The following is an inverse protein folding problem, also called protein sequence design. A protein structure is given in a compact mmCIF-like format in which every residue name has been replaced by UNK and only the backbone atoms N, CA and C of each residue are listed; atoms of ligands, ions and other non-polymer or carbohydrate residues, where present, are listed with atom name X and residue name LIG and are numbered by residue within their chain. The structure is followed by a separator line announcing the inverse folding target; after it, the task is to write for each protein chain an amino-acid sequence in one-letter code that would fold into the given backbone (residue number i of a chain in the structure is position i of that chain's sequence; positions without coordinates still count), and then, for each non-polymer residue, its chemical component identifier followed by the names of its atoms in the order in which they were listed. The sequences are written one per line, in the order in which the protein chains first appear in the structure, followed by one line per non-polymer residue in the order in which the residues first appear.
data_IF_210316613597
#
_entry.id   IF_210316613597
#
_cell.length_a   1.000
_cell.length_b   1.000
_cell.length_c   1.000
_cell.angle_alpha   90.00
_cell.angle_beta   90.00
_cell.angle_gamma   90.00
#
_symmetry.space_group_name_H-M   'P 1'
#
loop_
_entity.id
_entity.type
_entity.pdbx_description
1 polymer ?
#
# COMPACT_ATOMS: atom_id res chain seq x y z
N UNK A 1 -47.30 -10.12 -54.07
CA UNK A 1 -45.75 -10.45 -53.81
C UNK A 1 -45.72 -8.61 -53.43
N UNK A 2 -45.11 -7.90 -51.94
CA UNK A 2 -45.41 -6.76 -51.50
C UNK A 2 -44.73 -6.13 -52.19
N UNK A 3 -44.82 -4.78 -51.33
CA UNK A 3 -44.63 -3.21 -51.52
C UNK A 3 -45.18 -2.83 -52.29
N UNK A 4 -45.39 -1.14 -52.41
CA UNK A 4 -44.90 -0.10 -50.76
C UNK A 4 -45.49 1.16 -51.21
N UNK A 5 -45.43 2.06 -49.84
CA UNK A 5 -45.65 3.26 -50.44
C UNK A 5 -46.83 4.29 -50.33
N UNK A 6 -47.29 4.85 -49.04
CA UNK A 6 -48.29 6.27 -49.04
C UNK A 6 -47.12 6.97 -47.53
N UNK A 7 -46.37 7.85 -47.77
CA UNK A 7 -46.57 9.29 -47.99
C UNK A 7 -47.17 9.94 -46.51
N UNK A 8 -46.56 10.29 -45.92
CA UNK A 8 -46.84 11.15 -44.67
C UNK A 8 -47.95 12.10 -44.90
N UNK A 9 -48.10 12.40 -43.38
CA UNK A 9 -49.16 13.71 -42.86
C UNK A 9 -49.08 13.72 -41.11
N UNK A 10 -48.86 15.37 -41.24
CA UNK A 10 -48.91 16.09 -40.03
C UNK A 10 -49.87 15.15 -38.98
N UNK A 11 -49.45 15.38 -37.15
CA UNK A 11 -50.22 16.07 -36.37
C UNK A 11 -49.36 15.81 -34.93
N UNK A 12 -49.43 16.95 -34.65
CA UNK A 12 -48.67 17.27 -33.09
C UNK A 12 -50.09 16.71 -31.93
N UNK A 13 -49.44 15.67 -31.07
CA UNK A 13 -49.80 15.63 -30.26
C UNK A 13 -49.51 14.40 -29.01
N UNK A 14 -48.65 14.88 -27.77
CA UNK A 14 -48.50 13.50 -27.18
C UNK A 14 -46.90 14.28 -26.42
N UNK A 15 -46.92 15.28 -25.53
CA UNK A 15 -45.98 15.46 -24.36
C UNK A 15 -45.70 14.14 -23.78
N UNK A 16 -45.34 12.65 -23.86
CA UNK A 16 -45.45 12.34 -22.90
C UNK A 16 -43.66 12.65 -22.22
N UNK A 17 -44.17 13.51 -21.30
CA UNK A 17 -43.47 13.28 -19.89
C UNK A 17 -42.87 12.08 -19.11
N UNK A 18 -41.75 11.59 -19.58
CA UNK A 18 -41.65 10.38 -19.42
C UNK A 18 -40.80 11.12 -17.73
N UNK A 19 -41.00 10.43 -16.76
CA UNK A 19 -40.61 10.71 -15.78
C UNK A 19 -39.95 9.57 -15.25
N UNK A 20 -38.35 9.64 -15.65
CA UNK A 20 -37.53 8.95 -15.10
C UNK A 20 -37.22 9.37 -13.72
N UNK A 21 -38.01 8.39 -12.77
CA UNK A 21 -37.76 8.14 -11.47
C UNK A 21 -36.46 7.67 -11.17
N UNK A 22 -35.81 8.87 -10.65
CA UNK A 22 -34.39 8.41 -10.16
C UNK A 22 -34.51 7.08 -8.90
N UNK A 23 -34.19 5.97 -9.22
CA UNK A 23 -34.19 4.98 -8.16
C UNK A 23 -32.70 5.15 -7.29
N UNK A 24 -32.57 5.82 -6.52
CA UNK A 24 -31.76 6.43 -5.90
C UNK A 24 -31.26 5.08 -5.11
N UNK A 25 -30.52 4.11 -6.03
CA UNK A 25 -29.75 2.60 -4.99
C UNK A 25 -29.25 3.12 -3.97
N UNK A 26 -29.40 2.94 -2.59
CA UNK A 26 -28.89 2.64 -1.67
C UNK A 26 -27.31 2.20 -1.65
N UNK A 27 -26.99 3.15 -1.77
CA UNK A 27 -25.24 3.44 -1.99
C UNK A 27 -24.44 2.12 -1.00
N UNK A 28 -24.84 0.71 -1.57
CA UNK A 28 -24.39 -0.30 -0.17
C UNK A 28 -22.42 0.18 0.54
N UNK A 29 -22.63 0.61 1.56
CA UNK A 29 -21.54 0.83 2.30
C UNK A 29 -20.72 -0.46 2.13
N UNK A 30 -19.45 -0.17 1.73
CA UNK A 30 -19.10 -1.09 1.20
C UNK A 30 -17.57 -1.31 2.47
N UNK A 31 -18.45 -2.48 3.48
CA UNK A 31 -17.30 -2.69 4.51
C UNK A 31 -16.13 -2.22 4.33
N UNK A 32 -15.45 -1.54 5.42
CA UNK A 32 -13.78 -1.52 5.19
C UNK A 32 -13.67 -3.04 5.35
N UNK A 33 -12.06 -3.49 4.52
CA UNK A 33 -11.48 -5.07 5.27
C UNK A 33 -11.29 -4.59 6.92
N UNK A 34 -11.78 -5.67 7.34
CA UNK A 34 -11.06 -5.55 8.77
C UNK A 34 -9.54 -5.75 8.46
N UNK A 35 -9.15 -4.78 9.68
CA UNK A 35 -7.93 -4.64 10.18
C UNK A 35 -7.31 -5.93 10.58
N UNK A 36 -5.71 -6.48 9.98
CA UNK A 36 -4.95 -7.57 10.39
C UNK A 36 -5.17 -7.63 11.61
N UNK A 37 -4.76 -8.55 12.90
CA UNK A 37 -4.58 -9.38 14.13
C UNK A 37 -3.30 -8.27 14.21
N UNK A 38 -2.13 -8.54 13.63
CA UNK A 38 -0.84 -8.45 13.13
C UNK A 38 -0.27 -8.11 12.12
N UNK A 39 0.50 -7.03 12.13
CA UNK A 39 1.03 -6.61 11.10
C UNK A 39 1.91 -7.93 9.83
N UNK A 40 2.02 -8.11 8.98
CA UNK A 40 2.86 -9.06 8.49
C UNK A 40 3.61 -8.28 7.42
N UNK A 41 5.03 -8.29 7.29
CA UNK A 41 5.69 -7.92 6.48
C UNK A 41 6.65 -8.64 5.96
N UNK A 42 7.06 -8.36 4.83
CA UNK A 42 8.42 -8.98 3.67
C UNK A 42 9.08 -7.98 3.18
N UNK A 43 10.52 -8.49 4.13
CA UNK A 43 11.75 -7.88 3.88
C UNK A 43 12.47 -8.22 3.02
N UNK A 44 12.71 -7.23 1.74
CA UNK A 44 13.54 -7.50 0.39
C UNK A 44 14.44 -6.25 0.71
N UNK A 45 15.44 -7.13 1.24
CA UNK A 45 16.59 -6.83 1.48
C UNK A 45 18.08 -7.87 1.43
N UNK A 46 19.04 -7.06 0.24
CA UNK A 46 20.32 -7.91 0.63
C UNK A 46 21.25 -7.82 1.47
N UNK A 47 21.74 -8.99 2.45
CA UNK A 47 22.74 -7.67 3.31
C UNK A 47 22.18 -7.52 4.95
N UNK A 48 21.08 -7.19 5.00
CA UNK A 48 20.46 -6.66 6.23
C UNK A 48 20.91 -7.88 7.71
N UNK A 49 20.66 -7.94 8.64
CA UNK A 49 20.86 -8.60 9.69
C UNK A 49 19.36 -8.96 9.86
N UNK A 50 19.12 -10.35 9.49
CA UNK A 50 17.29 -10.93 9.29
C UNK A 50 17.09 -11.30 10.73
N UNK A 51 18.56 -11.61 11.18
CA UNK A 51 18.35 -12.08 12.65
C UNK A 51 17.99 -11.27 13.66
N UNK A 52 18.76 -10.35 13.68
CA UNK A 52 18.93 -8.89 14.47
C UNK A 52 17.48 -8.53 14.40
N UNK A 53 17.00 -8.12 13.35
CA UNK A 53 15.61 -7.54 13.06
C UNK A 53 14.49 -8.17 13.60
N UNK A 54 14.44 -9.77 13.59
CA UNK A 54 13.37 -10.60 14.40
C UNK A 54 13.24 -10.79 15.69
N UNK A 55 14.56 -10.36 16.23
CA UNK A 55 14.89 -10.86 18.07
C UNK A 55 13.85 -9.05 18.38
N UNK A 56 14.94 -7.87 17.29
CA UNK A 56 14.39 -6.97 18.15
C UNK A 56 12.45 -6.54 17.57
N UNK A 57 11.96 -6.86 16.25
CA UNK A 57 10.20 -6.61 15.97
C UNK A 57 10.25 -8.14 16.16
N UNK A 58 9.58 -8.86 17.68
CA UNK A 58 8.99 -9.44 17.73
C UNK A 58 7.19 -9.44 17.79
N UNK A 59 6.75 -7.92 17.45
CA UNK A 59 5.42 -8.03 17.56
C UNK A 59 4.79 -7.26 16.19
N UNK A 60 5.69 -8.06 14.73
CA UNK A 60 5.72 -7.64 13.36
C UNK A 60 5.33 -9.63 13.12
N UNK A 61 4.67 -9.77 12.20
CA UNK A 61 5.22 -11.18 11.58
C UNK A 61 6.15 -11.03 10.25
N UNK A 62 6.66 -11.73 10.62
CA UNK A 62 8.06 -11.72 8.85
C UNK A 62 7.92 -13.51 8.50
N UNK A 63 7.02 -12.68 7.32
CA UNK A 63 6.33 -13.54 5.93
C UNK A 63 7.45 -13.80 4.78
N UNK A 64 7.70 -14.94 4.56
CA UNK A 64 8.87 -15.15 3.37
C UNK A 64 8.27 -14.93 1.87
N UNK A 65 7.08 -14.60 1.48
CA UNK A 65 6.48 -14.84 0.26
C UNK A 65 5.80 -13.11 0.26
N UNK A 66 5.93 -12.45 -0.44
CA UNK A 66 5.81 -10.90 -0.51
C UNK A 66 3.44 -11.33 -0.87
N UNK A 67 3.22 -12.17 -1.50
CA UNK A 67 2.00 -11.87 -1.72
C UNK A 67 1.16 -12.29 -0.52
N UNK A 68 1.58 -12.65 0.71
CA UNK A 68 1.27 -12.89 1.92
C UNK A 68 1.24 -11.85 2.97
N UNK A 69 2.11 -10.58 2.54
CA UNK A 69 2.52 -9.58 3.33
C UNK A 69 1.22 -8.70 2.78
N UNK A 70 1.36 -7.62 4.14
CA UNK A 70 0.57 -6.41 4.61
C UNK A 70 1.70 -5.53 3.72
N UNK A 71 2.46 -5.66 4.37
CA UNK A 71 3.84 -4.46 3.70
C UNK A 71 4.71 -4.93 3.01
N UNK A 72 5.17 -4.63 1.88
CA UNK A 72 6.52 -5.05 1.16
C UNK A 72 7.39 -3.96 1.86
N UNK A 73 8.51 -3.97 2.31
CA UNK A 73 9.76 -3.24 3.00
C UNK A 73 10.71 -3.99 1.66
N UNK A 74 11.40 -2.41 0.83
CA UNK A 74 12.82 -2.78 0.09
C UNK A 74 13.29 -1.61 0.68
N UNK A 75 14.76 -2.15 0.72
CA UNK A 75 15.83 -1.62 0.99
C UNK A 75 17.06 -1.88 0.29
N UNK A 76 17.37 -0.80 -0.06
CA UNK A 76 18.62 -0.61 -0.88
C UNK A 76 19.61 0.18 -0.75
N UNK A 77 21.25 -0.34 -0.45
CA UNK A 77 22.02 0.31 0.10
C UNK A 77 22.93 0.63 -1.43
N UNK A 78 23.58 1.83 -0.56
CA UNK A 78 24.50 2.44 -1.94
C UNK A 78 25.40 3.03 -1.07
N UNK A 79 27.02 3.49 -2.04
CA UNK A 79 28.08 3.87 -1.66
C UNK A 79 27.91 5.49 -1.44
N UNK A 80 27.97 6.26 -0.50
CA UNK A 80 28.11 7.62 -0.52
C UNK A 80 29.56 8.10 -0.72
N UNK A 81 29.80 9.43 -1.28
CA UNK A 81 31.44 9.81 -1.82
C UNK A 81 31.63 10.44 -0.47
N UNK A 82 31.15 10.42 0.62
CA UNK A 82 32.07 10.43 1.66
C UNK A 82 32.39 8.79 2.80
N UNK A 83 32.28 8.14 1.89
CA UNK A 83 32.50 6.84 2.32
C UNK A 83 31.78 6.35 3.37
N UNK A 84 30.76 6.30 3.58
CA UNK A 84 29.88 5.62 4.52
C UNK A 84 28.43 5.72 3.35
N UNK A 85 26.95 4.55 4.04
CA UNK A 85 26.44 4.32 2.70
C UNK A 85 25.29 5.25 2.70
N UNK A 86 24.03 5.25 1.95
CA UNK A 86 22.62 5.71 2.12
C UNK A 86 21.70 4.26 1.92
N UNK A 87 21.21 4.23 3.11
CA UNK A 87 20.10 3.06 3.01
C UNK A 87 18.74 3.48 2.46
N UNK A 88 18.08 3.35 1.54
CA UNK A 88 16.88 3.85 0.79
C UNK A 88 15.61 3.05 1.53
N UNK A 89 14.50 3.23 2.32
CA UNK A 89 13.98 2.08 2.35
C UNK A 89 12.19 2.41 1.67
N UNK A 90 11.87 1.66 0.90
CA UNK A 90 10.78 2.28 0.33
C UNK A 90 9.46 0.79 1.12
N UNK A 91 8.90 1.62 1.11
CA UNK A 91 7.31 0.37 1.86
C UNK A 91 6.14 0.85 0.94
N UNK A 92 5.86 -0.48 0.89
CA UNK A 92 4.47 -0.79 -0.16
C UNK A 92 3.84 -1.00 0.32
N UNK A 93 2.27 -0.27 0.58
CA UNK A 93 1.08 -1.04 1.23
C UNK A 93 0.26 -1.86 0.65
N UNK A 94 -0.06 -3.57 1.23
CA UNK A 94 -0.73 -4.18 0.15
C UNK A 94 -2.01 -4.86 0.63
N UNK A 95 -2.98 -4.92 0.36
CA UNK A 95 -4.16 -4.95 0.89
C UNK A 95 -4.97 -4.36 1.53
N UNK A 96 -5.34 -4.23 2.61
CA UNK A 96 -5.73 -3.11 3.05
C UNK A 96 -5.42 -1.93 3.56
N UNK A 97 -3.44 -1.80 3.32
CA UNK A 97 -2.90 -0.66 3.08
C UNK A 97 -2.28 -0.17 1.95
N UNK A 98 -3.48 -0.46 0.79
CA UNK A 98 -2.90 -0.30 -0.75
C UNK A 98 -2.69 0.95 -0.89
N UNK A 99 -1.79 1.64 -1.11
CA UNK A 99 -1.81 3.31 -1.57
C UNK A 99 -1.23 4.09 -0.55
N UNK A 100 -0.87 3.37 0.81
CA UNK A 100 -0.59 4.05 2.05
C UNK A 100 1.19 3.50 1.72
N UNK A 101 1.77 3.86 0.89
CA UNK A 101 3.50 4.17 0.57
C UNK A 101 4.45 4.67 1.74
N UNK A 102 5.53 4.74 1.70
CA UNK A 102 6.46 5.38 2.49
C UNK A 102 7.87 5.05 1.88
N UNK A 103 8.41 6.20 1.63
CA UNK A 103 10.23 6.14 1.77
C UNK A 103 10.43 7.28 2.69
N UNK A 104 12.06 6.32 2.83
CA UNK A 104 12.83 7.70 3.59
C UNK A 104 14.33 6.91 2.97
N UNK A 105 15.74 7.72 3.34
CA UNK A 105 16.67 7.50 3.55
C UNK A 105 17.51 8.10 4.46
N UNK A 106 18.34 6.43 4.77
CA UNK A 106 19.40 6.89 6.02
C UNK A 106 20.65 7.24 5.61
N UNK A 107 21.40 7.68 6.27
CA UNK A 107 22.50 7.70 5.84
C UNK A 107 23.42 7.20 7.30
N UNK A 108 24.66 6.45 6.59
CA UNK A 108 25.67 6.62 7.80
C UNK A 108 26.43 7.00 7.34
N UNK A 109 27.75 7.13 8.21
CA UNK A 109 29.59 7.73 7.97
C UNK A 109 29.96 6.59 8.08
N UNK A 110 31.30 6.77 7.19
CA UNK A 110 32.51 6.41 7.52
C UNK A 110 32.66 5.84 8.32
N UNK A 111 32.64 6.59 9.62
CA UNK A 111 33.45 5.89 10.61
C UNK A 111 32.20 5.68 11.93
N UNK A 112 31.04 5.45 10.75
CA UNK A 112 30.15 4.48 11.58
C UNK A 112 30.52 3.05 12.33
N UNK A 113 30.40 2.49 13.42
CA UNK A 113 30.72 1.19 13.77
C UNK A 113 29.02 0.55 13.25
N UNK A 114 29.52 -0.65 13.17
CA UNK A 114 28.28 -1.86 12.59
C UNK A 114 27.35 -2.30 13.67
N UNK A 115 27.31 -1.81 14.95
CA UNK A 115 26.78 -1.75 16.10
C UNK A 115 25.40 -0.40 15.61
N UNK A 116 26.39 1.08 15.51
CA UNK A 116 25.61 2.36 15.21
C UNK A 116 24.76 2.01 13.86
N UNK A 117 25.62 1.38 12.80
CA UNK A 117 24.62 1.08 11.36
C UNK A 117 23.42 0.37 12.09
N UNK A 118 23.58 -0.55 12.23
CA UNK A 118 22.43 -1.78 12.94
C UNK A 118 21.31 -1.05 13.51
N UNK A 119 21.46 -0.36 14.91
CA UNK A 119 20.65 0.22 15.36
C UNK A 119 19.73 1.48 14.89
N UNK A 120 20.89 2.03 13.69
CA UNK A 120 20.58 2.98 13.11
C UNK A 120 19.17 3.14 12.13
N UNK A 121 19.35 1.57 11.47
CA UNK A 121 18.46 0.55 10.75
C UNK A 121 17.04 0.10 11.17
N UNK A 122 17.66 -0.39 12.42
CA UNK A 122 16.29 -0.72 13.33
C UNK A 122 15.03 0.78 13.47
N UNK A 123 16.09 1.79 14.45
CA UNK A 123 15.40 2.83 14.79
C UNK A 123 14.47 3.45 13.28
N UNK A 124 15.19 3.26 12.25
CA UNK A 124 14.34 3.52 11.22
C UNK A 124 13.16 3.11 10.13
N UNK A 125 13.75 1.83 10.49
CA UNK A 125 12.42 1.01 10.07
C UNK A 125 11.07 0.66 10.74
N UNK A 126 11.63 0.84 12.30
CA UNK A 126 10.32 1.10 13.17
C UNK A 126 9.40 2.30 12.71
N UNK A 127 10.15 3.51 12.90
CA UNK A 127 9.49 4.56 12.74
C UNK A 127 8.69 4.87 11.32
N UNK A 128 9.04 4.26 10.20
CA UNK A 128 7.96 4.30 9.06
C UNK A 128 7.03 2.81 9.10
N UNK A 129 7.39 2.03 10.33
CA UNK A 129 5.94 0.99 9.98
C UNK A 129 4.75 1.68 10.93
N UNK A 130 5.45 2.66 11.93
CA UNK A 130 4.28 3.45 13.35
C UNK A 130 2.29 3.99 12.15
N UNK A 131 2.99 4.27 11.23
CA UNK A 131 1.90 4.33 10.39
C UNK A 131 0.75 3.05 10.77
N UNK A 132 1.39 2.12 10.04
CA UNK A 132 0.55 0.58 9.39
C UNK A 132 0.32 0.13 11.50
N UNK A 133 0.79 0.28 11.81
CA UNK A 133 1.05 -0.51 13.53
C UNK A 133 -0.30 0.14 14.01
N UNK A 134 -0.37 1.48 13.69
CA UNK A 134 -1.60 2.16 14.56
C UNK A 134 -2.92 2.20 13.68
N UNK A 135 -2.88 1.47 12.57
CA UNK A 135 -3.99 0.67 11.97
C UNK A 135 -4.21 -0.87 11.61
N UNK A 136 -3.60 -1.12 12.41
CA UNK A 136 -3.51 -3.20 13.18
C UNK A 136 -4.08 -2.73 14.42
N UNK A 137 -5.03 -4.06 14.21
CA UNK A 137 -5.90 -4.28 15.27
C UNK A 137 -4.88 -5.01 16.85
N UNK A 138 -4.29 -4.06 17.67
CA UNK A 138 -3.41 -4.82 18.52
C UNK A 138 -4.21 -5.32 19.65
#
# INVERSE_FOLDING_TARGET
MTSTFRRHLFTIAGFALLLVAATADPAAAQALPDAPDRLSIFLDCDGCDRTFLRQEMEYVDWVRDREVADVHIIVTDQDTGSGGEALTFDLIGLGVFEGNDHSTVYTTSANATEAEERDGFLRTLEALLVPYLLQTSM
#
